data_IF_264751285119
#
_entry.id   IF_264751285119
#
_cell.length_a   1.000
_cell.length_b   1.000
_cell.length_c   1.000
_cell.angle_alpha   90.00
_cell.angle_beta   90.00
_cell.angle_gamma   90.00
#
_symmetry.space_group_name_H-M   'P 1'
#
loop_
_entity.id
_entity.type
_entity.pdbx_description
1 polymer ?
#
# COMPACT_ATOMS: atom_id res chain seq x y z
N UNK A 1 18.30 8.77 42.41
CA UNK A 1 17.92 8.88 40.70
C UNK A 1 16.73 10.39 40.48
N UNK A 2 17.23 11.44 40.55
CA UNK A 2 16.38 12.82 40.58
C UNK A 2 15.50 12.26 39.22
N UNK A 3 13.98 12.14 39.15
CA UNK A 3 12.93 12.13 38.22
C UNK A 3 13.07 13.23 37.82
N UNK A 4 13.87 12.86 36.38
CA UNK A 4 13.60 14.21 35.12
C UNK A 4 12.69 13.89 34.25
N UNK A 5 11.44 15.12 35.46
CA UNK A 5 10.12 15.46 34.82
C UNK A 5 9.80 15.76 33.40
N UNK A 6 10.73 15.90 32.24
CA UNK A 6 10.54 15.84 31.04
C UNK A 6 10.35 14.76 30.76
N UNK A 7 9.68 14.81 29.44
CA UNK A 7 9.46 13.41 28.69
C UNK A 7 10.24 12.96 27.81
N UNK A 8 11.49 13.58 27.51
CA UNK A 8 12.51 13.76 26.14
C UNK A 8 13.53 14.53 26.64
N UNK A 9 14.67 13.65 27.34
CA UNK A 9 15.79 14.54 27.64
C UNK A 9 16.31 15.55 26.60
N UNK A 10 16.08 16.93 26.45
CA UNK A 10 16.03 17.78 25.45
C UNK A 10 16.98 19.23 25.86
N UNK A 11 17.80 19.62 25.27
CA UNK A 11 18.36 21.24 25.38
C UNK A 11 17.66 22.30 24.84
N UNK A 12 17.12 22.65 25.96
CA UNK A 12 16.18 24.34 25.56
C UNK A 12 16.98 25.43 26.08
N UNK A 13 16.76 26.47 25.37
CA UNK A 13 17.65 27.80 25.46
C UNK A 13 16.89 28.60 26.84
N UNK A 14 15.97 28.09 27.26
CA UNK A 14 15.15 28.63 28.87
C UNK A 14 15.75 27.31 29.78
N UNK A 15 15.73 27.54 31.08
CA UNK A 15 15.63 26.69 31.75
C UNK A 15 14.40 25.64 32.26
N UNK A 16 13.99 24.22 31.71
CA UNK A 16 12.98 23.82 31.45
C UNK A 16 12.50 23.12 33.03
N UNK A 17 13.60 23.22 33.88
CA UNK A 17 13.40 22.87 35.30
C UNK A 17 12.25 23.52 36.35
N UNK A 18 12.38 25.23 35.66
CA UNK A 18 11.80 26.25 36.51
C UNK A 18 10.27 25.94 35.95
N UNK A 19 9.31 26.69 36.86
CA UNK A 19 7.92 27.32 35.87
C UNK A 19 8.23 28.71 35.90
N UNK A 20 7.49 29.12 34.67
CA UNK A 20 6.54 28.37 33.69
C UNK A 20 7.11 27.82 32.51
N UNK A 21 8.52 27.60 32.70
CA UNK A 21 9.53 26.99 31.54
C UNK A 21 9.22 25.18 30.80
N UNK A 22 8.87 24.53 32.08
CA UNK A 22 8.81 23.13 32.32
C UNK A 22 7.27 22.99 31.62
N UNK A 23 6.14 23.68 31.95
CA UNK A 23 5.03 23.56 31.23
C UNK A 23 5.13 23.79 29.62
N UNK A 24 5.48 24.67 29.44
CA UNK A 24 5.82 24.42 27.57
C UNK A 24 6.84 23.51 27.18
N UNK A 25 7.84 23.34 28.09
CA UNK A 25 8.65 22.13 27.60
C UNK A 25 7.82 20.94 27.40
N UNK A 26 6.78 20.75 28.09
CA UNK A 26 5.88 19.47 28.31
C UNK A 26 5.07 19.22 27.40
N UNK A 27 4.30 20.49 27.22
CA UNK A 27 3.27 20.82 26.22
C UNK A 27 3.75 20.08 24.35
N UNK A 28 4.19 21.45 24.73
CA UNK A 28 5.44 21.39 23.23
C UNK A 28 5.96 19.63 22.79
N UNK A 29 6.53 19.03 23.82
CA UNK A 29 6.87 17.64 23.53
C UNK A 29 5.98 17.10 23.21
N UNK A 30 5.01 16.53 23.77
CA UNK A 30 3.91 16.10 23.55
C UNK A 30 3.20 16.25 22.71
N UNK A 31 2.78 17.49 22.18
CA UNK A 31 2.38 18.12 20.61
C UNK A 31 3.17 17.32 19.30
N UNK A 32 4.65 17.38 19.31
CA UNK A 32 5.59 16.72 18.86
C UNK A 32 5.48 15.54 18.72
N UNK A 33 5.21 14.62 19.58
CA UNK A 33 5.52 13.52 19.78
C UNK A 33 3.56 12.75 19.17
N UNK A 34 2.63 13.80 19.24
CA UNK A 34 1.38 12.89 18.80
C UNK A 34 1.32 13.25 17.54
N UNK A 35 1.88 14.83 16.69
CA UNK A 35 2.27 15.00 15.14
C UNK A 35 2.98 14.00 14.93
N UNK A 36 4.31 13.82 15.29
CA UNK A 36 5.18 12.31 14.53
C UNK A 36 4.29 11.17 13.92
N UNK A 37 3.68 10.98 15.48
CA UNK A 37 2.85 9.76 15.72
C UNK A 37 2.00 9.73 14.65
N UNK A 38 1.52 10.60 14.62
CA UNK A 38 0.01 10.87 13.65
C UNK A 38 0.74 11.04 12.23
N UNK A 39 1.54 11.39 11.69
CA UNK A 39 2.19 11.57 10.23
C UNK A 39 2.97 10.06 9.95
N UNK A 40 3.29 9.25 10.99
CA UNK A 40 3.99 7.85 10.53
C UNK A 40 2.79 7.11 10.21
N UNK A 41 1.47 7.29 11.17
CA UNK A 41 0.08 6.07 10.96
C UNK A 41 -0.09 6.37 9.72
N UNK A 42 -0.43 7.88 9.61
CA UNK A 42 -1.20 8.38 8.51
C UNK A 42 -0.44 7.67 7.05
N UNK A 43 0.96 7.55 6.81
CA UNK A 43 1.65 7.29 6.30
C UNK A 43 1.63 5.46 5.75
N UNK A 44 1.70 4.49 6.98
CA UNK A 44 1.29 3.49 7.21
C UNK A 44 0.22 2.63 6.82
N UNK A 45 -0.91 3.56 6.84
CA UNK A 45 -2.41 3.44 6.08
C UNK A 45 -2.36 3.68 5.13
N UNK A 46 -1.90 4.77 4.31
CA UNK A 46 -1.87 5.29 3.16
C UNK A 46 -1.36 3.93 2.42
N UNK A 47 0.04 3.65 2.71
CA UNK A 47 0.78 2.89 1.64
C UNK A 47 -0.09 1.37 1.63
N UNK A 48 -0.74 0.74 3.34
CA UNK A 48 -1.57 -0.55 3.51
C UNK A 48 -2.75 -0.08 2.33
N UNK A 49 -3.39 0.78 2.70
CA UNK A 49 -4.43 0.99 1.77
C UNK A 49 -4.10 0.90 0.03
N UNK A 50 -2.93 2.04 -0.36
CA UNK A 50 -2.76 1.38 -1.90
C UNK A 50 -2.78 -0.16 -2.27
N UNK A 51 -1.57 -0.72 -1.64
CA UNK A 51 -0.75 -2.26 -1.90
C UNK A 51 -2.50 -2.71 -1.87
N UNK A 52 -3.06 -2.89 -0.89
CA UNK A 52 -4.32 -3.64 -0.44
C UNK A 52 -5.62 -3.48 -1.63
N UNK A 53 -5.24 -2.27 -2.23
CA UNK A 53 -6.08 -1.56 -3.16
C UNK A 53 -5.85 -2.67 -4.23
N UNK A 54 -4.17 -2.24 -5.21
CA UNK A 54 -3.33 -2.87 -6.00
C UNK A 54 -3.67 -4.60 -5.73
N UNK A 55 -3.84 -5.13 -4.79
CA UNK A 55 -4.09 -6.56 -4.69
C UNK A 55 -5.52 -7.35 -4.85
N UNK A 56 -6.82 -6.02 -4.86
CA UNK A 56 -8.30 -6.27 -5.29
C UNK A 56 -7.99 -6.26 -6.26
N UNK A 57 -7.38 -5.18 -6.99
CA UNK A 57 -7.34 -5.33 -8.40
C UNK A 57 -6.42 -6.42 -9.76
N UNK A 58 -5.36 -6.63 -9.37
CA UNK A 58 -5.49 -8.21 -9.56
C UNK A 58 -5.95 -9.19 -9.19
N UNK A 59 -6.74 -9.45 -8.18
CA UNK A 59 -7.45 -10.26 -8.25
C UNK A 59 -9.25 -10.58 -8.89
N UNK A 60 -9.63 -9.30 -9.12
CA UNK A 60 -10.64 -8.78 -10.09
C UNK A 60 -10.13 -9.22 -11.36
N UNK A 61 -8.76 -8.42 -11.59
CA UNK A 61 -8.22 -9.35 -12.98
C UNK A 61 -8.69 -10.64 -13.41
N UNK A 62 -7.73 -11.10 -12.79
CA UNK A 62 -7.70 -12.64 -12.42
C UNK A 62 -8.82 -13.36 -12.66
N UNK A 63 -9.79 -13.12 -12.17
CA UNK A 63 -11.26 -13.28 -12.25
C UNK A 63 -11.95 -13.12 -13.45
N UNK A 64 -11.72 -11.61 -13.73
CA UNK A 64 -12.19 -11.29 -15.45
C UNK A 64 -11.83 -12.52 -16.48
N UNK A 65 -10.26 -12.68 -15.84
CA UNK A 65 -9.53 -13.59 -17.02
C UNK A 65 -9.75 -14.69 -16.93
N UNK A 66 -10.50 -15.23 -15.66
CA UNK A 66 -10.94 -16.33 -15.58
C UNK A 66 -12.28 -16.85 -16.59
N UNK A 67 -13.33 -15.81 -16.20
CA UNK A 67 -14.50 -15.53 -16.65
C UNK A 67 -14.36 -15.67 -18.53
N UNK A 68 -13.56 -14.90 -19.05
CA UNK A 68 -13.23 -14.52 -20.37
C UNK A 68 -12.98 -15.97 -21.37
N UNK A 69 -12.02 -16.83 -20.64
CA UNK A 69 -11.33 -18.29 -20.58
C UNK A 69 -12.34 -19.25 -20.54
N UNK A 70 -13.03 -19.23 -19.86
CA UNK A 70 -13.94 -20.31 -19.09
C UNK A 70 -15.30 -20.12 -20.07
N UNK A 71 -15.31 -19.22 -21.00
CA UNK A 71 -16.39 -19.06 -22.00
C UNK A 71 -15.60 -19.25 -23.24
N UNK A 72 -14.46 -18.98 -24.06
CA UNK A 72 -13.42 -19.90 -24.59
C UNK A 72 -14.07 -21.40 -24.66
N UNK A 73 -13.50 -21.74 -23.73
CA UNK A 73 -13.43 -23.81 -23.28
C UNK A 73 -14.88 -23.99 -23.47
N UNK A 74 -15.87 -22.98 -22.85
CA UNK A 74 -17.56 -23.70 -23.00
C UNK A 74 -17.83 -23.91 -24.50
N UNK A 75 -17.28 -22.69 -25.45
CA UNK A 75 -17.58 -23.05 -26.95
C UNK A 75 -17.01 -24.05 -27.58
N UNK A 76 -15.48 -24.56 -27.06
CA UNK A 76 -14.72 -25.81 -27.70
C UNK A 76 -15.70 -26.83 -27.33
N UNK A 77 -15.91 -27.13 -26.16
CA UNK A 77 -16.68 -28.65 -25.84
C UNK A 77 -18.31 -28.53 -26.96
N UNK A 78 -18.93 -27.30 -26.76
CA UNK A 78 -20.41 -27.21 -27.44
C UNK A 78 -20.09 -27.34 -28.87
N UNK A 79 -19.05 -27.63 -29.96
CA UNK A 79 -19.16 -28.34 -30.98
C UNK A 79 -20.08 -27.68 -32.07
N UNK A 80 -19.75 -27.42 -32.98
CA UNK A 80 -19.94 -26.71 -34.83
C UNK A 80 -21.35 -26.00 -34.61
N UNK A 81 -21.94 -24.84 -34.71
CA UNK A 81 -22.77 -24.15 -35.67
C UNK A 81 -23.76 -24.78 -36.31
N UNK A 82 -24.89 -24.56 -36.88
CA UNK A 82 -25.76 -24.70 -37.78
C UNK A 82 -25.77 -23.58 -38.45
N UNK A 83 -25.39 -23.23 -39.61
CA UNK A 83 -26.46 -22.04 -40.77
C UNK A 83 -26.83 -20.80 -39.46
N UNK A 84 -27.63 -20.98 -38.96
CA UNK A 84 -28.25 -19.47 -38.16
C UNK A 84 -27.13 -19.06 -36.79
N UNK A 85 -26.72 -20.12 -36.29
CA UNK A 85 -25.86 -20.42 -35.14
C UNK A 85 -24.35 -19.63 -35.67
N UNK A 86 -23.91 -19.89 -36.38
CA UNK A 86 -22.91 -19.28 -37.27
C UNK A 86 -22.68 -17.64 -37.09
N UNK A 87 -23.78 -17.16 -37.41
CA UNK A 87 -23.36 -15.56 -37.02
C UNK A 87 -23.34 -15.21 -35.98
N UNK A 88 -24.15 -15.61 -34.87
CA UNK A 88 -24.00 -15.82 -33.51
C UNK A 88 -22.48 -15.63 -32.86
N UNK A 89 -22.26 -17.08 -33.47
CA UNK A 89 -20.90 -17.11 -33.05
C UNK A 89 -19.41 -16.49 -33.54
N UNK A 90 -20.22 -15.89 -34.78
CA UNK A 90 -19.25 -15.00 -35.03
C UNK A 90 -18.85 -13.62 -34.41
N UNK A 91 -20.31 -12.98 -33.74
CA UNK A 91 -20.83 -12.21 -32.96
C UNK A 91 -19.89 -12.30 -31.38
N UNK A 92 -20.31 -13.57 -31.02
CA UNK A 92 -19.73 -14.06 -29.78
C UNK A 92 -17.97 -14.10 -29.59
N UNK A 93 -17.46 -14.51 -30.66
CA UNK A 93 -16.35 -14.65 -30.82
C UNK A 93 -15.19 -12.74 -31.09
N UNK A 94 -16.01 -12.02 -31.66
CA UNK A 94 -15.89 -10.97 -31.55
C UNK A 94 -15.67 -9.71 -30.60
N UNK A 95 -16.81 -9.89 -29.46
CA UNK A 95 -16.99 -9.77 -28.46
C UNK A 95 -16.16 -10.31 -27.64
N UNK A 96 -15.90 -11.85 -27.34
CA UNK A 96 -14.68 -11.89 -26.48
C UNK A 96 -13.56 -11.82 -27.05
N UNK A 97 -13.21 -11.18 -28.26
CA UNK A 97 -11.52 -10.41 -28.70
C UNK A 97 -11.88 -9.24 -28.44
N UNK A 98 -12.82 -8.32 -27.90
CA UNK A 98 -12.97 -6.75 -27.28
C UNK A 98 -12.35 -6.94 -26.27
N UNK A 99 -13.16 -7.44 -25.23
CA UNK A 99 -13.19 -8.38 -23.65
C UNK A 99 -11.57 -8.79 -23.63
N UNK A 100 -11.25 -9.27 -24.27
CA UNK A 100 -9.14 -9.79 -24.36
C UNK A 100 -8.60 -8.71 -24.17
N UNK A 101 -8.95 -7.81 -25.49
CA UNK A 101 -8.00 -6.55 -25.50
C UNK A 101 -8.31 -5.73 -24.22
N UNK A 102 -9.43 -5.23 -23.66
CA UNK A 102 -9.91 -4.67 -22.61
C UNK A 102 -9.42 -4.79 -21.76
N UNK A 103 -9.40 -6.30 -21.48
CA UNK A 103 -8.64 -7.00 -20.48
C UNK A 103 -7.14 -6.72 -20.16
N UNK A 104 -6.31 -6.95 -21.52
CA UNK A 104 -5.10 -6.85 -21.87
C UNK A 104 -4.36 -5.38 -21.27
N UNK A 105 -5.03 -4.27 -21.56
CA UNK A 105 -5.07 -2.99 -21.87
C UNK A 105 -5.32 -2.55 -20.54
N UNK A 106 -6.18 -3.15 -19.17
CA UNK A 106 -6.06 -2.72 -17.79
C UNK A 106 -4.79 -3.83 -17.30
N UNK A 107 -4.72 -4.92 -17.54
CA UNK A 107 -3.27 -5.28 -17.16
C UNK A 107 -2.34 -4.79 -17.27
N UNK A 108 -1.89 -4.42 -18.60
CA UNK A 108 -1.25 -3.34 -18.76
C UNK A 108 -0.49 -1.73 -17.78
N UNK A 109 -1.74 -1.45 -18.03
CA UNK A 109 -1.87 -0.10 -17.24
C UNK A 109 -1.70 -0.65 -15.54
N UNK A 110 -2.06 -1.50 -15.25
CA UNK A 110 -1.96 -1.82 -14.08
C UNK A 110 -0.52 -2.06 -13.23
N UNK A 111 0.20 -3.14 -14.48
CA UNK A 111 1.78 -3.20 -14.47
C UNK A 111 2.41 -1.81 -14.49
N UNK A 112 1.84 -0.66 -14.97
CA UNK A 112 2.57 0.34 -14.99
C UNK A 112 2.83 1.03 -13.51
N UNK A 113 1.16 0.98 -12.74
CA UNK A 113 0.87 1.81 -12.11
C UNK A 113 1.81 1.04 -10.54
N UNK A 114 1.73 -0.36 -10.84
CA UNK A 114 2.51 -1.27 -9.85
C UNK A 114 4.10 -0.81 -9.73
N UNK A 115 4.62 -0.23 -10.89
CA UNK A 115 5.78 -0.19 -11.23
C UNK A 115 6.17 1.10 -10.58
N UNK A 116 5.36 2.33 -11.07
CA UNK A 116 5.62 3.43 -10.68
C UNK A 116 5.39 3.55 -9.00
N UNK A 117 4.36 2.67 -8.37
CA UNK A 117 4.50 2.67 -6.89
C UNK A 117 5.79 2.33 -5.72
N UNK A 118 6.27 1.01 -6.74
CA UNK A 118 7.46 0.36 -6.39
C UNK A 118 8.75 1.35 -6.49
N UNK A 119 9.02 2.24 -7.59
CA UNK A 119 10.12 3.17 -7.52
C UNK A 119 9.78 3.91 -6.34
N UNK A 120 8.81 4.34 -6.02
CA UNK A 120 8.34 5.42 -5.34
C UNK A 120 8.50 5.21 -3.63
N UNK A 121 7.73 3.81 -3.38
CA UNK A 121 7.97 2.89 -1.83
C UNK A 121 9.03 2.54 -1.68
N UNK A 122 10.12 1.72 -2.74
CA UNK A 122 11.05 1.08 -2.47
C UNK A 122 12.24 1.63 -1.60
N UNK A 123 12.82 2.91 -2.06
CA UNK A 123 13.47 3.94 -1.17
C UNK A 123 13.04 4.39 0.50
N UNK A 124 11.52 4.44 0.07
CA UNK A 124 10.61 4.71 1.51
C UNK A 124 10.94 3.29 2.73
N UNK A 125 10.93 2.02 1.86
CA UNK A 125 10.45 1.19 2.27
C UNK A 125 12.37 0.84 3.46
N UNK A 126 12.94 1.22 2.32
CA UNK A 126 14.28 0.74 3.02
C UNK A 126 14.78 1.16 4.23
N UNK A 127 14.45 3.00 3.84
CA UNK A 127 14.96 3.77 5.57
C UNK A 127 14.23 3.57 6.23
N UNK A 128 12.86 2.91 6.35
CA UNK A 128 11.91 2.49 7.51
C UNK A 128 12.71 1.24 7.86
N UNK A 129 13.03 0.48 7.35
CA UNK A 129 13.96 -0.97 7.93
C UNK A 129 14.69 -0.70 8.37
N UNK A 130 15.43 0.22 7.68
CA UNK A 130 16.95 0.56 8.23
C UNK A 130 16.81 0.69 10.16
N UNK A 131 15.82 2.04 9.96
CA UNK A 131 15.76 2.57 11.10
C UNK A 131 15.02 1.55 12.56
N UNK A 132 14.29 0.62 11.82
CA UNK A 132 13.16 0.02 12.73
C UNK A 132 14.89 -1.06 13.04
N UNK A 133 15.48 -1.42 12.72
CA UNK A 133 16.78 -1.93 12.95
C UNK A 133 17.28 -1.50 14.21
N UNK A 134 17.80 -0.23 13.68
CA UNK A 134 18.44 0.78 14.89
C UNK A 134 18.06 1.05 16.11
N UNK A 135 16.25 0.72 16.29
CA UNK A 135 15.86 1.05 16.90
C UNK A 135 15.83 0.16 17.94
N UNK A 136 15.55 -1.53 17.04
CA UNK A 136 15.53 -2.47 17.82
C UNK A 136 16.84 -2.79 18.46
N UNK A 137 18.33 -3.01 17.84
CA UNK A 137 19.40 -3.40 18.13
C UNK A 137 19.47 -1.96 19.55
N UNK A 138 19.41 -0.45 19.38
CA UNK A 138 19.33 0.04 20.81
C UNK A 138 18.89 -0.44 21.94
N UNK A 139 17.46 -0.77 21.75
CA UNK A 139 16.39 -0.98 22.80
C UNK A 139 17.22 -1.97 23.05
N UNK A 140 17.43 -3.44 22.51
CA UNK A 140 18.38 -4.20 22.82
C UNK A 140 19.48 -4.14 23.80
N UNK A 141 20.07 -3.04 22.95
CA UNK A 141 21.54 -2.89 24.08
C UNK A 141 21.27 -2.32 25.51
N UNK A 142 20.18 -1.40 25.72
CA UNK A 142 19.96 -0.61 26.94
C UNK A 142 19.29 -1.81 27.84
N UNK A 143 18.87 -2.91 27.56
CA UNK A 143 17.63 -3.76 27.85
C UNK A 143 19.60 -4.86 28.69
N UNK A 144 20.06 -4.31 28.02
CA UNK A 144 21.29 -5.67 28.33
C UNK A 144 21.97 -5.36 29.24
#
# INVERSE_FOLDING_TARGET
>A
VPFSFIAIPAKFPFDPLVSPGFEFATIFQGMMAFSVNAKIMAFDCLIYGLISYQIVQCRYLKDSFKNITGLAQRELITGKPTGQYLREHKHMKSIQKIQLNEWVEKHCRLIEICTTLNQLYSPVFFVQFIFSILIICSNAFVVT
#
